data_IF_825439696428
#
_entry.id   IF_825439696428
#
_cell.length_a   1.000
_cell.length_b   1.000
_cell.length_c   1.000
_cell.angle_alpha   90.00
_cell.angle_beta   90.00
_cell.angle_gamma   90.00
#
_symmetry.space_group_name_H-M   'P 1'
#
loop_
_entity.id
_entity.type
_entity.pdbx_description
1 polymer ?
#
# COMPACT_ATOMS: atom_id res chain seq x y z
N UNK A 1 50.88 23.11 49.80
CA UNK A 1 51.19 21.70 49.74
C UNK A 1 50.96 21.63 47.70
N UNK A 2 51.90 21.06 47.28
CA UNK A 2 52.24 21.52 45.75
C UNK A 2 51.22 21.05 44.59
N UNK A 3 51.28 22.03 43.47
CA UNK A 3 50.94 21.31 42.01
C UNK A 3 51.53 20.43 41.57
N UNK A 4 51.54 19.64 40.13
CA UNK A 4 50.55 19.78 39.36
C UNK A 4 50.91 18.45 38.73
N UNK A 5 50.08 18.29 37.43
CA UNK A 5 50.37 18.30 35.54
C UNK A 5 49.68 16.81 35.51
N UNK A 6 49.04 16.93 33.83
CA UNK A 6 49.02 15.91 32.77
C UNK A 6 50.37 15.22 32.39
N UNK A 7 50.36 14.59 31.29
CA UNK A 7 49.55 13.59 30.49
C UNK A 7 50.05 12.29 29.68
N UNK A 8 49.77 11.95 28.66
CA UNK A 8 49.36 10.50 27.49
C UNK A 8 50.86 9.90 27.90
N UNK A 9 50.48 8.42 27.64
CA UNK A 9 51.14 7.84 26.31
C UNK A 9 50.90 6.17 25.67
N UNK A 10 50.08 5.85 24.67
CA UNK A 10 50.50 5.15 23.75
C UNK A 10 51.06 3.34 23.93
N UNK A 11 50.87 2.35 23.97
CA UNK A 11 51.39 1.28 23.38
C UNK A 11 52.25 -0.32 23.29
N UNK A 12 52.41 -1.45 23.49
CA UNK A 12 53.02 -2.09 22.57
C UNK A 12 52.71 -3.70 23.54
N UNK A 13 52.40 -4.62 22.60
CA UNK A 13 52.96 -5.60 21.93
C UNK A 13 53.62 -6.93 23.02
N UNK A 14 53.20 -8.42 22.65
CA UNK A 14 53.86 -9.41 21.77
C UNK A 14 53.59 -10.64 21.94
N UNK A 15 53.57 -11.54 21.48
CA UNK A 15 53.42 -13.39 20.78
C UNK A 15 53.61 -14.00 22.15
N UNK A 16 53.07 -15.07 21.79
CA UNK A 16 54.38 -16.53 21.58
C UNK A 16 53.47 -17.45 21.36
N UNK A 17 53.99 -18.12 20.67
CA UNK A 17 53.67 -19.05 19.04
C UNK A 17 53.82 -20.89 20.01
N UNK A 18 53.71 -21.65 19.02
CA UNK A 18 52.58 -22.90 18.63
C UNK A 18 53.07 -24.26 19.07
N UNK A 19 52.24 -25.35 18.94
CA UNK A 19 52.43 -26.63 17.93
C UNK A 19 51.81 -27.49 18.24
N UNK A 20 51.28 -28.25 17.43
CA UNK A 20 50.18 -29.23 17.36
C UNK A 20 50.49 -30.78 17.61
N UNK A 21 50.04 -31.38 17.26
CA UNK A 21 50.14 -32.74 16.53
C UNK A 21 48.72 -33.36 15.96
N UNK A 22 48.53 -33.61 14.46
CA UNK A 22 47.96 -34.80 13.51
C UNK A 22 46.12 -35.65 14.50
N UNK A 23 46.06 -35.81 14.07
CA UNK A 23 44.27 -37.16 13.47
C UNK A 23 45.10 -38.49 13.47
N UNK A 24 43.91 -39.49 13.57
CA UNK A 24 42.63 -39.52 12.87
C UNK A 24 41.14 -40.41 13.73
N UNK A 25 40.53 -40.15 13.28
CA UNK A 25 39.39 -41.52 12.79
C UNK A 25 37.93 -41.43 12.64
N UNK A 26 36.97 -41.88 11.83
CA UNK A 26 35.79 -41.15 11.51
C UNK A 26 34.56 -42.09 11.71
N UNK A 27 33.18 -41.82 12.01
CA UNK A 27 31.70 -42.85 11.76
C UNK A 27 30.68 -41.32 11.50
N UNK A 28 29.73 -42.03 10.99
CA UNK A 28 29.07 -41.37 10.14
C UNK A 28 27.57 -40.08 10.28
N UNK A 29 27.35 -40.00 8.93
CA UNK A 29 25.91 -39.07 8.70
C UNK A 29 24.94 -39.20 9.58
N UNK A 30 24.54 -38.67 10.59
CA UNK A 30 23.18 -38.72 10.66
C UNK A 30 22.14 -37.47 9.83
N UNK A 31 21.39 -38.38 9.18
CA UNK A 31 20.71 -37.52 8.25
C UNK A 31 19.82 -36.48 9.32
N UNK A 32 20.37 -35.08 8.88
CA UNK A 32 19.46 -34.06 9.25
C UNK A 32 18.37 -34.05 7.91
N UNK A 33 17.10 -34.50 8.66
CA UNK A 33 15.75 -34.39 7.80
C UNK A 33 15.32 -32.57 7.92
N UNK A 34 14.92 -32.43 6.32
CA UNK A 34 14.48 -30.75 6.08
C UNK A 34 12.86 -30.75 6.99
N UNK A 35 13.35 -29.88 8.08
CA UNK A 35 12.44 -29.57 8.93
C UNK A 35 11.12 -28.62 7.72
N UNK A 36 10.39 -29.33 7.42
CA UNK A 36 9.25 -28.31 6.82
C UNK A 36 9.17 -27.28 6.65
N UNK A 37 8.39 -26.47 5.66
CA UNK A 37 8.44 -25.39 4.61
C UNK A 37 7.30 -25.34 6.11
N UNK A 38 7.28 -23.55 6.55
CA UNK A 38 6.70 -22.86 7.45
C UNK A 38 5.03 -22.55 6.01
N UNK A 39 4.31 -22.46 5.79
CA UNK A 39 3.20 -22.03 4.93
C UNK A 39 3.60 -20.42 5.24
N UNK A 40 4.48 -20.11 4.44
CA UNK A 40 4.62 -18.28 4.20
C UNK A 40 4.20 -19.06 2.91
N UNK A 41 2.66 -18.47 2.63
CA UNK A 41 2.20 -18.40 1.58
C UNK A 41 3.09 -17.27 1.05
N UNK A 42 3.25 -18.23 -0.17
CA UNK A 42 4.19 -16.69 -1.00
C UNK A 42 3.41 -16.15 -2.01
N UNK A 43 2.39 -15.57 -1.14
CA UNK A 43 1.47 -14.10 -1.27
C UNK A 43 2.70 -13.35 -1.99
N UNK A 44 2.25 -12.64 -2.68
CA UNK A 44 3.19 -11.37 -3.01
C UNK A 44 2.66 -10.36 -2.20
N UNK A 45 4.07 -10.09 -1.79
CA UNK A 45 4.59 -8.93 -1.35
C UNK A 45 3.32 -7.94 -0.74
N UNK A 46 3.19 -7.25 0.13
CA UNK A 46 2.44 -6.06 0.24
C UNK A 46 2.56 -4.93 -0.70
N UNK A 47 3.61 -4.46 -0.84
CA UNK A 47 4.23 -4.05 -1.78
C UNK A 47 3.53 -4.06 -3.16
N UNK A 48 3.33 -5.29 -3.68
CA UNK A 48 3.62 -5.76 -5.29
C UNK A 48 2.06 -5.69 -5.08
N UNK A 49 0.94 -6.16 -3.68
CA UNK A 49 -0.37 -6.14 -4.50
C UNK A 49 -0.91 -4.77 -4.01
N UNK A 50 -0.13 -3.68 -3.38
CA UNK A 50 -0.25 -2.26 -3.66
C UNK A 50 0.22 -1.56 -4.76
N UNK A 51 0.96 -2.08 -5.55
CA UNK A 51 1.23 -1.44 -7.02
C UNK A 51 0.53 -2.08 -7.81
N UNK A 52 0.02 -3.52 -7.73
CA UNK A 52 -1.12 -3.97 -8.92
C UNK A 52 -2.04 -3.18 -8.66
N UNK A 53 -2.31 -3.09 -7.27
CA UNK A 53 -4.03 -1.98 -7.34
C UNK A 53 -3.76 -0.76 -7.64
N UNK A 54 -2.69 0.08 -8.06
CA UNK A 54 -2.54 1.40 -8.48
C UNK A 54 -2.93 0.97 -10.16
N UNK A 55 -2.43 0.27 -10.59
CA UNK A 55 -2.35 0.30 -11.78
C UNK A 55 -4.09 -0.28 -12.47
N UNK A 56 -4.21 -1.02 -11.55
CA UNK A 56 -5.97 -1.02 -12.01
C UNK A 56 -6.73 0.06 -11.77
N UNK A 57 -6.39 0.58 -10.35
CA UNK A 57 -6.69 2.04 -10.44
C UNK A 57 -6.55 2.91 -11.75
N UNK A 58 -6.02 2.36 -12.85
CA UNK A 58 -5.24 3.63 -13.58
C UNK A 58 -4.70 4.80 -12.90
N UNK A 59 -3.89 4.69 -12.17
CA UNK A 59 -3.41 5.59 -11.62
C UNK A 59 -1.97 6.27 -12.43
N UNK A 60 -1.74 4.91 -13.05
CA UNK A 60 -0.10 5.17 -13.48
C UNK A 60 -0.24 6.11 -14.97
N UNK A 61 -1.58 5.95 -15.38
CA UNK A 61 -1.90 6.94 -16.81
C UNK A 61 -2.02 8.54 -16.47
N UNK A 62 -2.07 8.64 -15.40
CA UNK A 62 -2.16 10.12 -15.06
C UNK A 62 -0.80 10.75 -15.15
N UNK A 63 -1.10 12.50 -15.73
CA UNK A 63 0.10 13.14 -16.31
C UNK A 63 1.00 13.54 -15.12
N UNK A 64 1.10 13.77 -14.05
CA UNK A 64 1.53 13.39 -12.61
C UNK A 64 2.00 12.46 -11.94
N UNK A 65 2.38 11.36 -12.51
CA UNK A 65 2.89 9.78 -11.86
C UNK A 65 3.94 9.84 -11.70
N UNK A 66 4.47 9.74 -10.62
CA UNK A 66 6.15 10.16 -9.96
C UNK A 66 6.94 8.65 -10.40
N UNK A 67 6.00 8.05 -11.32
CA UNK A 67 7.15 6.71 -11.73
C UNK A 67 7.53 6.11 -10.57
N UNK A 68 6.00 5.81 -9.68
CA UNK A 68 6.38 4.45 -8.57
C UNK A 68 6.63 3.34 -9.02
N UNK A 69 7.69 2.40 -8.32
CA UNK A 69 8.38 1.45 -8.50
C UNK A 69 8.63 1.01 -7.59
N UNK A 70 9.07 -0.75 -7.84
CA UNK A 70 9.31 -1.33 -6.40
C UNK A 70 10.66 -1.00 -5.48
N UNK A 71 12.19 0.19 -6.49
CA UNK A 71 12.80 0.26 -6.16
C UNK A 71 12.25 1.37 -5.38
N UNK A 72 11.69 2.19 -5.09
CA UNK A 72 11.19 3.47 -4.85
C UNK A 72 11.23 3.50 -3.02
N UNK A 73 10.49 2.26 -3.02
CA UNK A 73 10.27 1.28 -1.57
C UNK A 73 12.19 0.77 -0.92
N UNK A 74 12.84 0.31 -1.84
CA UNK A 74 13.67 -0.64 -1.91
C UNK A 74 15.13 -0.07 -1.49
N UNK A 75 15.20 1.63 -1.68
CA UNK A 75 16.06 2.22 -1.92
C UNK A 75 16.60 2.77 -0.02
N UNK A 76 17.15 1.46 0.36
CA UNK A 76 17.67 1.49 1.75
C UNK A 76 19.19 2.50 2.00
N UNK A 77 19.49 2.78 0.79
CA UNK A 77 21.14 3.55 0.73
C UNK A 77 21.36 4.75 0.60
N UNK A 78 20.68 5.69 -0.05
CA UNK A 78 21.01 7.12 -0.51
C UNK A 78 20.52 7.82 0.06
N UNK A 79 21.63 8.61 1.10
CA UNK A 79 21.50 9.59 2.04
C UNK A 79 20.59 10.75 1.52
N UNK A 80 19.31 11.24 2.25
CA UNK A 80 18.72 12.11 2.34
C UNK A 80 17.46 11.98 1.29
N UNK A 81 17.86 12.01 -0.22
CA UNK A 81 17.45 12.16 -1.45
C UNK A 81 16.30 10.30 -2.11
N UNK A 82 17.15 9.76 -1.61
CA UNK A 82 15.88 8.56 -1.73
C UNK A 82 14.99 8.54 -0.83
N UNK A 83 14.79 8.73 0.27
CA UNK A 83 13.58 9.33 1.64
C UNK A 83 12.68 10.18 1.12
N UNK A 84 13.51 11.49 0.52
CA UNK A 84 12.56 12.50 0.04
C UNK A 84 11.67 11.94 -0.72
N UNK A 85 12.60 11.38 -2.00
CA UNK A 85 11.74 10.77 -3.51
C UNK A 85 10.21 9.32 -2.65
N UNK A 86 10.93 8.94 -1.99
CA UNK A 86 9.90 7.79 -1.21
C UNK A 86 8.61 8.25 -0.92
N UNK A 87 9.02 9.54 -0.10
CA UNK A 87 7.89 10.40 1.02
C UNK A 87 6.81 10.81 -0.48
N UNK A 88 7.18 11.73 -0.96
CA UNK A 88 6.88 12.15 -2.04
C UNK A 88 5.71 11.46 -3.27
N UNK A 89 6.28 10.31 -3.25
CA UNK A 89 5.80 9.29 -3.95
C UNK A 89 4.64 8.62 -3.16
N UNK A 90 4.46 8.24 -1.98
CA UNK A 90 3.87 7.59 -1.30
C UNK A 90 2.84 8.75 -0.76
N UNK A 91 3.28 10.13 -0.43
CA UNK A 91 1.92 11.35 -0.39
C UNK A 91 1.30 11.48 -1.84
N UNK A 92 1.96 11.17 -2.94
CA UNK A 92 1.41 11.61 -3.99
C UNK A 92 -0.05 10.31 -3.88
N UNK A 93 0.74 8.89 -4.05
CA UNK A 93 -0.22 8.09 -4.01
C UNK A 93 -1.49 7.89 -3.02
N UNK A 94 -1.30 8.50 -1.83
CA UNK A 94 -2.51 8.28 -0.38
C UNK A 94 -3.50 9.61 -0.90
N UNK A 95 -2.91 10.44 -1.43
CA UNK A 95 -3.47 11.87 -2.28
C UNK A 95 -5.01 11.03 -3.29
N UNK A 96 -4.13 10.62 -4.10
CA UNK A 96 -4.54 9.92 -5.29
C UNK A 96 -5.70 8.95 -5.10
N UNK A 97 -5.24 8.35 -3.52
CA UNK A 97 -6.42 7.03 -2.90
C UNK A 97 -7.30 7.79 -2.35
N UNK A 98 -7.29 8.79 -1.62
CA UNK A 98 -8.39 9.31 -0.73
C UNK A 98 -9.03 10.17 -1.74
N UNK A 99 -8.36 11.08 -3.02
CA UNK A 99 -9.34 11.40 -3.82
C UNK A 99 -10.76 10.55 -4.10
N UNK A 100 -10.50 9.64 -4.90
CA UNK A 100 -11.30 8.54 -5.49
C UNK A 100 -12.26 7.71 -4.19
N UNK A 101 -11.36 7.46 -2.93
CA UNK A 101 -12.36 6.81 -2.18
C UNK A 101 -13.66 8.05 -1.38
N UNK A 102 -13.29 9.06 -0.93
CA UNK A 102 -13.78 10.39 -0.37
C UNK A 102 -13.30 11.67 -0.79
N UNK A 103 -13.85 11.93 -1.90
CA UNK A 103 -13.45 13.10 -2.96
C UNK A 103 -13.77 14.76 -1.84
N UNK A 104 -15.07 14.83 -1.11
CA UNK A 104 -15.20 15.66 -0.44
C UNK A 104 -14.35 15.40 0.77
N UNK A 105 -13.86 14.68 1.28
CA UNK A 105 -12.86 15.02 3.07
C UNK A 105 -11.20 15.22 2.07
N UNK A 106 -11.15 14.80 0.62
CA UNK A 106 -9.81 15.03 0.28
C UNK A 106 -9.83 17.02 -0.27
N UNK A 107 -10.50 17.56 -0.66
CA UNK A 107 -11.39 18.24 -1.04
C UNK A 107 -10.38 19.15 -0.09
N UNK A 108 -11.24 18.94 1.25
CA UNK A 108 -11.61 19.71 2.43
C UNK A 108 -9.89 19.97 3.10
N UNK A 109 -9.24 18.40 3.71
CA UNK A 109 -8.63 18.33 4.30
C UNK A 109 -7.20 18.22 3.91
N UNK A 110 -7.06 18.06 2.48
CA UNK A 110 -5.72 16.98 1.91
C UNK A 110 -5.29 18.09 0.63
N UNK A 111 -6.29 18.68 -0.53
CA UNK A 111 -6.14 20.18 -0.96
C UNK A 111 -5.26 21.01 -0.46
N UNK A 112 -5.63 21.65 0.13
CA UNK A 112 -4.71 22.32 0.59
C UNK A 112 -3.43 22.44 1.17
N UNK A 113 -3.20 21.09 0.82
CA UNK A 113 -1.72 20.72 0.81
C UNK A 113 -0.80 20.33 -0.14
N UNK A 114 -1.36 20.17 -0.97
CA UNK A 114 -1.37 19.46 -2.61
C UNK A 114 -0.98 19.96 -3.35
N UNK A 115 0.16 20.00 -4.28
CA UNK A 115 1.49 19.20 -4.23
C UNK A 115 2.32 19.97 -2.68
N UNK A 116 2.75 19.33 -1.92
CA UNK A 116 3.66 19.48 -1.32
C UNK A 116 5.04 20.99 -1.77
N UNK A 117 5.02 22.09 -1.93
CA UNK A 117 5.60 23.16 -2.04
C UNK A 117 6.94 22.96 -1.11
N UNK A 118 6.95 22.63 -0.03
CA UNK A 118 7.90 22.60 1.29
C UNK A 118 7.83 21.84 1.95
N UNK A 119 8.77 21.13 2.87
CA UNK A 119 8.84 20.44 3.97
C UNK A 119 8.23 20.46 4.95
N UNK A 120 7.91 21.21 4.97
CA UNK A 120 6.75 21.94 6.25
C UNK A 120 5.73 21.40 5.95
N UNK A 121 4.77 21.84 4.41
CA UNK A 121 3.73 21.34 3.57
C UNK A 121 3.48 19.99 3.33
N UNK A 122 4.58 19.20 3.52
CA UNK A 122 4.90 17.68 3.24
C UNK A 122 4.54 16.89 5.09
N UNK A 123 5.03 17.97 5.59
CA UNK A 123 4.97 17.73 7.54
C UNK A 123 3.22 17.28 7.43
N UNK A 124 2.98 18.80 7.33
CA UNK A 124 1.35 18.66 7.43
C UNK A 124 0.43 17.79 6.50
N UNK A 125 0.71 17.44 5.46
CA UNK A 125 0.02 16.70 4.72
C UNK A 125 -0.04 15.03 5.49
N UNK A 126 1.22 14.97 5.77
CA UNK A 126 1.71 13.59 6.02
C UNK A 126 0.26 13.72 7.25
N UNK A 127 0.53 14.53 8.36
CA UNK A 127 -0.31 14.62 9.62
C UNK A 127 -1.83 14.77 9.67
N UNK A 128 -2.26 14.98 7.84
CA UNK A 128 -3.49 14.49 7.50
C UNK A 128 -3.79 13.46 7.17
N UNK A 129 -3.32 13.28 6.35
CA UNK A 129 -3.22 11.70 6.04
C UNK A 129 -3.19 10.59 6.88
N UNK A 130 -2.75 10.79 8.02
CA UNK A 130 -2.69 9.97 9.35
C UNK A 130 -3.90 10.08 9.57
N UNK A 131 -4.34 10.98 10.05
CA UNK A 131 -5.92 11.05 10.79
C UNK A 131 -6.68 10.89 9.55
N UNK A 132 -6.86 10.69 8.08
CA UNK A 132 -7.50 10.17 7.15
C UNK A 132 -7.31 8.46 7.53
N UNK A 133 -6.67 8.15 7.18
CA UNK A 133 -6.13 6.81 7.49
C UNK A 133 -7.28 6.44 8.66
N UNK A 134 -6.82 6.87 9.93
CA UNK A 134 -7.42 6.87 11.31
C UNK A 134 -8.87 6.59 11.06
N UNK A 135 -9.60 8.20 10.03
CA UNK A 135 -11.09 8.04 10.22
C UNK A 135 -11.30 6.72 9.47
N UNK A 136 -10.61 6.19 8.13
CA UNK A 136 -10.92 5.07 7.32
C UNK A 136 -10.95 3.95 8.21
N UNK A 137 -10.15 3.31 9.29
CA UNK A 137 -9.82 2.43 9.80
C UNK A 137 -10.96 2.59 10.45
N UNK A 138 -11.60 3.89 11.44
CA UNK A 138 -13.05 3.45 12.33
C UNK A 138 -14.19 2.95 11.23
N UNK A 139 -13.99 3.66 10.01
CA UNK A 139 -15.37 3.13 8.90
C UNK A 139 -15.09 1.49 9.05
N UNK A 140 -14.19 0.97 9.34
CA UNK A 140 -14.23 -0.26 9.42
C UNK A 140 -13.65 -1.13 7.67
N UNK A 141 -12.66 -0.37 7.20
CA UNK A 141 -12.46 -0.42 5.44
C UNK A 141 -10.69 -0.88 5.27
N UNK A 142 -10.09 -0.84 6.80
CA UNK A 142 -8.79 -1.46 6.73
C UNK A 142 -8.71 -2.50 7.43
N UNK A 143 -9.59 -3.04 8.37
CA UNK A 143 -9.90 -4.55 9.12
C UNK A 143 -9.39 -3.54 10.62
N UNK A 144 -9.92 -4.48 11.13
CA UNK A 144 -9.51 -4.23 13.05
C UNK A 144 -8.32 -4.31 13.48
N UNK A 145 -7.75 -5.17 12.85
CA UNK A 145 -6.29 -5.37 13.03
C UNK A 145 -5.27 -4.72 12.31
N UNK A 146 -5.28 -3.53 11.63
CA UNK A 146 -4.63 -2.78 11.44
C UNK A 146 -4.01 -1.38 12.34
N UNK A 147 -2.50 -1.69 12.38
CA UNK A 147 -1.86 -0.81 12.55
C UNK A 147 -1.46 0.50 11.85
N UNK A 148 -2.02 1.44 12.35
CA UNK A 148 -1.69 3.46 11.69
C UNK A 148 -0.38 3.61 12.62
N UNK A 149 0.48 3.73 12.64
CA UNK A 149 1.02 4.99 13.74
C UNK A 149 1.59 5.93 12.84
N UNK A 150 1.87 7.19 13.41
CA UNK A 150 2.58 8.39 12.73
C UNK A 150 4.24 8.07 11.89
N UNK A 151 4.52 7.30 13.28
CA UNK A 151 6.55 7.24 12.87
C UNK A 151 6.78 6.40 11.50
N UNK A 152 5.12 5.18 11.03
CA UNK A 152 5.40 4.66 9.65
C UNK A 152 5.04 5.73 8.77
N UNK A 153 4.65 6.67 8.66
CA UNK A 153 3.81 7.47 7.70
C UNK A 153 4.91 8.50 7.66
N UNK A 154 5.52 8.87 8.92
CA UNK A 154 6.77 9.49 8.64
C UNK A 154 7.72 9.98 8.05
N UNK A 155 8.44 8.05 7.91
CA UNK A 155 9.19 7.78 7.85
C UNK A 155 8.97 6.65 6.31
N UNK A 156 7.68 6.78 5.73
CA UNK A 156 7.02 6.60 4.83
C UNK A 156 7.78 4.89 4.15
N UNK A 157 7.65 4.02 5.30
CA UNK A 157 8.57 2.86 5.22
C UNK A 157 8.32 1.63 5.99
N UNK A 158 8.22 0.51 5.56
CA UNK A 158 8.67 -0.75 6.16
C UNK A 158 7.07 -1.43 6.44
N UNK A 159 7.15 -2.68 6.50
CA UNK A 159 6.59 -3.61 5.99
C UNK A 159 4.74 -3.62 6.60
N UNK A 160 4.64 -3.07 7.90
CA UNK A 160 3.77 -2.69 8.22
C UNK A 160 2.98 -1.63 7.77
N UNK A 161 3.92 -0.82 7.20
CA UNK A 161 3.07 0.54 5.89
C UNK A 161 2.59 0.16 5.13
N UNK A 162 3.45 -0.87 4.33
CA UNK A 162 3.85 -1.18 3.08
C UNK A 162 2.26 -2.46 3.03
N UNK A 163 1.50 -3.06 4.17
CA UNK A 163 0.30 -3.68 4.52
C UNK A 163 -0.73 -2.67 4.59
N UNK A 164 -0.56 -1.56 5.38
CA UNK A 164 -1.49 -0.71 5.22
C UNK A 164 -2.06 -0.48 3.68
N UNK A 165 -1.07 0.42 3.27
CA UNK A 165 -0.82 0.70 2.02
C UNK A 165 -1.96 -0.16 0.86
N UNK A 166 -1.41 -1.90 1.06
CA UNK A 166 -2.20 -3.08 0.38
C UNK A 166 -3.59 -2.67 0.41
N UNK A 167 -3.85 -3.17 2.29
CA UNK A 167 -5.05 -2.79 2.55
C UNK A 167 -6.11 -1.54 2.49
N UNK A 168 -5.49 -0.74 2.08
CA UNK A 168 -6.44 0.51 1.81
C UNK A 168 -6.57 0.47 0.33
N UNK A 169 -5.42 0.89 -0.38
CA UNK A 169 -5.90 0.43 -1.92
C UNK A 169 -6.34 -0.67 -2.59
N UNK A 170 -6.78 -2.12 -1.87
CA UNK A 170 -7.73 -3.10 -1.88
C UNK A 170 -9.31 -2.55 -1.21
N UNK A 171 -9.42 -1.65 -0.38
CA UNK A 171 -10.69 -1.16 0.23
C UNK A 171 -11.09 0.11 -1.12
N UNK A 172 -10.08 1.12 -2.03
CA UNK A 172 -10.14 1.96 -2.56
C UNK A 172 -11.08 1.14 -4.19
N UNK A 173 -10.65 0.03 -4.74
CA UNK A 173 -10.46 -0.87 -5.37
C UNK A 173 -12.27 -1.69 -5.16
N UNK A 174 -12.34 -1.95 -4.20
CA UNK A 174 -13.53 -2.67 -4.32
C UNK A 174 -14.43 -1.67 -3.92
N UNK A 175 -14.55 -0.44 -3.07
CA UNK A 175 -15.00 0.48 -2.97
C UNK A 175 -15.92 0.83 -4.50
N UNK A 176 -15.06 1.30 -5.26
CA UNK A 176 -15.37 1.86 -7.04
C UNK A 176 -15.85 0.86 -7.33
N UNK A 177 -15.77 -0.53 -7.45
CA UNK A 177 -16.02 -1.74 -8.16
C UNK A 177 -17.43 -1.73 -7.82
N UNK A 178 -17.58 -1.75 -6.45
CA UNK A 178 -19.18 -1.43 -5.45
C UNK A 178 -20.24 -0.59 -5.99
N UNK A 179 -19.65 0.67 -5.82
CA UNK A 179 -20.31 1.71 -6.80
C UNK A 179 -20.20 1.35 -8.40
N UNK A 180 -19.70 1.26 -9.12
CA UNK A 180 -20.03 0.83 -10.49
C UNK A 180 -20.89 0.18 -11.03
N UNK A 181 -20.84 -1.42 -10.17
CA UNK A 181 -21.80 -2.27 -9.85
C UNK A 181 -23.53 -1.73 -9.36
N UNK A 182 -23.56 -0.92 -8.17
CA UNK A 182 -24.81 0.30 -8.11
C UNK A 182 -25.03 1.25 -9.08
N UNK A 183 -24.28 1.29 -9.54
CA UNK A 183 -24.59 2.76 -10.88
C UNK A 183 -25.41 1.52 -11.87
N UNK A 184 -25.08 0.38 -12.51
CA UNK A 184 -24.90 -0.43 -13.36
C UNK A 184 -26.92 -1.33 -13.16
N UNK A 185 -26.33 -1.48 -11.95
CA UNK A 185 -27.87 -2.14 -11.38
C UNK A 185 -29.04 -1.39 -11.33
N UNK A 186 -29.14 -0.12 -11.01
CA UNK A 186 -29.84 1.08 -10.92
C UNK A 186 -30.29 1.50 -12.71
N UNK A 187 -29.26 1.06 -13.70
CA UNK A 187 -29.51 1.71 -14.60
C UNK A 187 -30.78 0.24 -16.09
N UNK A 188 -30.10 -0.91 -15.13
CA UNK A 188 -30.72 -1.80 -15.89
C UNK A 188 -32.15 -2.39 -15.19
N UNK A 189 -32.32 -1.92 -13.87
CA UNK A 189 -33.93 -2.00 -13.38
C UNK A 189 -35.02 -1.01 -13.99
N UNK A 190 -34.49 0.20 -14.99
CA UNK A 190 -35.17 0.71 -15.52
C UNK A 190 -35.59 0.55 -16.88
N UNK A 191 -34.95 -0.93 -17.49
CA UNK A 191 -35.76 -1.31 -18.75
C UNK A 191 -36.39 -2.74 -18.48
N UNK A 192 -37.92 -2.46 -17.82
CA UNK A 192 -38.68 -3.79 -17.82
C UNK A 192 -39.33 -2.48 -18.55
N UNK A 193 -39.12 -2.64 -19.93
CA UNK A 193 -40.63 -2.44 -20.89
C UNK A 193 -41.55 -3.26 -20.74
N UNK A 194 -43.09 -3.37 -20.52
CA UNK A 194 -43.54 -3.93 -20.17
C UNK A 194 -44.39 -4.72 -22.02
N UNK A 195 -43.73 -6.11 -22.11
CA UNK A 195 -44.18 -6.89 -23.17
C UNK A 195 -45.70 -6.57 -22.76
N UNK A 196 -46.44 -6.07 -24.00
CA UNK A 196 -47.64 -5.97 -24.86
C UNK A 196 -47.47 -7.27 -25.05
N UNK A 197 -48.32 -8.11 -25.28
CA UNK A 197 -48.31 -9.07 -25.67
C UNK A 197 -49.66 -8.80 -26.42
N UNK A 198 -49.31 -8.71 -27.80
CA UNK A 198 -50.47 -8.29 -28.98
C UNK A 198 -51.09 -9.64 -29.07
N UNK A 199 -52.17 -10.11 -28.36
CA UNK A 199 -53.18 -11.11 -28.68
C UNK A 199 -54.35 -11.08 -29.99
N UNK A 200 -53.40 -11.63 -31.64
CA UNK A 200 -54.61 -11.64 -32.25
C UNK A 200 -55.54 -12.99 -32.16
N UNK A 201 -56.97 -12.22 -31.73
CA UNK A 201 -57.74 -13.03 -32.35
C UNK A 201 -59.06 -12.28 -33.46
N UNK A 202 -59.48 -12.37 -34.38
CA UNK A 202 -60.81 -12.27 -34.83
C UNK A 202 -60.74 -11.74 -36.29
N UNK A 203 -61.04 -12.16 -37.10
CA UNK A 203 -61.56 -12.42 -38.30
C UNK A 203 -63.27 -12.63 -38.00
N UNK A 204 -64.33 -12.20 -38.42
CA UNK A 204 -64.58 -12.70 -40.09
C UNK A 204 -65.84 -11.29 -40.06
N UNK A 205 -66.34 -11.08 -41.83
CA UNK A 205 -67.26 -10.60 -41.74
C UNK A 205 -68.79 -10.90 -41.76
N UNK A 206 -69.65 -9.97 -41.61
CA UNK A 206 -71.09 -9.89 -42.47
C UNK A 206 -71.11 -8.47 -42.70
N UNK A 207 -71.62 -7.80 -43.95
CA UNK A 207 -72.08 -7.33 -44.17
C UNK A 207 -73.14 -7.66 -45.21
N UNK A 208 -74.75 -7.67 -43.73
CA UNK A 208 -76.16 -7.83 -44.55
C UNK A 208 -76.55 -6.19 -45.56
N UNK A 209 -77.16 -6.72 -46.28
CA UNK A 209 -78.56 -5.46 -46.57
C UNK A 209 -78.06 -3.98 -47.13
N UNK A 210 -77.82 -3.33 -48.36
CA UNK A 210 -79.16 -3.43 -48.84
C UNK A 210 -78.74 -2.59 -50.32
#
# INVERSE_FOLDING_TARGET
MAAPQQPRTRATANSSRPLQPRAPAPAPAEVGVPGAPSPVAAGKSSLSVFLTNLRLLDLDLLPDWPAISPQTFAASGAAGQGQKRRIQCVEWALFRLFALYNPQETANKLQPFFPPLDQMQSLNLRAALLRALEAVKKNGALGRDCVVRKTMLDECKGERFEEVLALFSTAVLKALVARGSNCARRHSANVTVPIARAERIGQSPVSEFR
#
